data_IF_799781594192
#
_entry.id   IF_799781594192
#
_cell.length_a   1.000
_cell.length_b   1.000
_cell.length_c   1.000
_cell.angle_alpha   90.00
_cell.angle_beta   90.00
_cell.angle_gamma   90.00
#
_symmetry.space_group_name_H-M   'P 1'
#
loop_
_entity.id
_entity.type
_entity.pdbx_description
1 polymer ?
#
# COMPACT_ATOMS: atom_id res chain seq x y z
N UNK A 1 -2.28 -41.01 -12.60
CA UNK A 1 -2.90 -41.22 -11.09
C UNK A 1 -1.80 -40.10 -10.69
N UNK A 2 -0.33 -39.92 -11.43
CA UNK A 2 0.20 -38.48 -11.31
C UNK A 2 -0.12 -37.17 -10.98
N UNK A 3 -1.44 -37.11 -12.12
CA UNK A 3 -2.19 -35.72 -11.90
C UNK A 3 -3.12 -35.20 -10.89
N UNK A 4 -3.20 -36.71 -10.04
CA UNK A 4 -3.77 -36.09 -8.62
C UNK A 4 -2.71 -35.32 -7.68
N UNK A 5 -1.54 -36.38 -7.40
CA UNK A 5 -0.73 -35.52 -6.34
C UNK A 5 -0.83 -34.14 -7.05
N UNK A 6 -0.57 -33.86 -8.01
CA UNK A 6 -0.07 -32.65 -8.06
C UNK A 6 -1.14 -31.68 -8.36
N UNK A 7 -2.23 -32.22 -8.30
CA UNK A 7 -3.50 -31.32 -8.22
C UNK A 7 -3.88 -30.91 -6.98
N UNK A 8 -3.41 -32.07 -5.96
CA UNK A 8 -3.50 -32.21 -4.55
C UNK A 8 -2.22 -31.09 -3.78
N UNK A 9 -1.16 -30.59 -4.66
CA UNK A 9 -0.12 -30.07 -3.93
C UNK A 9 -0.29 -28.54 -4.20
N UNK A 10 -1.10 -28.40 -5.32
CA UNK A 10 -1.68 -27.42 -5.50
C UNK A 10 -2.51 -26.77 -4.67
N UNK A 11 -3.35 -27.39 -4.40
CA UNK A 11 -4.67 -27.36 -3.32
C UNK A 11 -3.94 -26.75 -2.01
N UNK A 12 -2.77 -27.30 -1.76
CA UNK A 12 -2.42 -27.21 -0.44
C UNK A 12 -2.00 -26.20 -0.48
N UNK A 13 -1.15 -25.63 -1.02
CA UNK A 13 -0.30 -24.40 -1.57
C UNK A 13 -1.09 -23.15 -1.36
N UNK A 14 -2.25 -23.18 -1.92
CA UNK A 14 -3.82 -21.97 -1.86
C UNK A 14 -3.88 -22.25 -0.54
N UNK A 15 -4.19 -23.26 0.34
CA UNK A 15 -4.63 -23.30 1.93
C UNK A 15 -3.48 -22.56 2.04
N UNK A 16 -2.49 -22.55 2.41
CA UNK A 16 -1.02 -22.23 3.14
C UNK A 16 -1.02 -20.65 3.32
N UNK A 17 -1.59 -20.15 1.96
CA UNK A 17 -1.26 -17.87 1.91
C UNK A 17 -2.17 -17.79 2.59
N UNK A 18 -1.66 -16.45 3.58
CA UNK A 18 -2.47 -15.86 4.30
C UNK A 18 -2.76 -14.34 3.29
N UNK A 19 -3.75 -14.16 3.32
CA UNK A 19 -4.39 -13.31 2.59
C UNK A 19 -3.60 -11.51 2.83
N UNK A 20 -3.05 -10.84 1.94
CA UNK A 20 -2.59 -9.86 2.53
C UNK A 20 -3.88 -8.33 2.60
N UNK A 21 -3.95 -7.70 3.59
CA UNK A 21 -5.00 -6.93 3.59
C UNK A 21 -5.41 -5.78 2.60
N UNK A 22 -3.84 -5.60 2.60
CA UNK A 22 -3.58 -3.77 1.53
C UNK A 22 -3.09 -4.79 0.15
N UNK A 23 -2.94 -4.47 -1.01
CA UNK A 23 -1.70 -4.83 -2.18
C UNK A 23 -1.40 -2.82 -2.54
N UNK A 24 -0.44 -3.06 -1.97
CA UNK A 24 0.41 -1.35 -2.66
C UNK A 24 1.32 -1.40 -3.94
N UNK A 25 1.09 -0.86 -4.84
CA UNK A 25 1.67 -0.35 -6.06
C UNK A 25 2.59 0.76 -6.39
N UNK A 26 3.71 0.90 -6.04
CA UNK A 26 4.04 2.34 -6.76
C UNK A 26 4.71 2.17 -7.95
N UNK A 27 4.06 3.34 -8.84
CA UNK A 27 4.94 3.75 -9.92
C UNK A 27 5.41 4.80 -10.07
N UNK A 28 6.75 5.09 -10.14
CA UNK A 28 7.23 6.48 -10.53
C UNK A 28 7.36 6.13 -12.06
N UNK A 29 7.71 7.84 -11.96
CA UNK A 29 7.93 8.34 -13.41
C UNK A 29 8.28 9.35 -13.82
N UNK A 30 9.22 9.45 -14.22
CA UNK A 30 9.48 11.05 -14.89
C UNK A 30 9.02 11.81 -15.57
N UNK A 31 8.35 13.36 -14.94
CA UNK A 31 8.28 14.13 -15.61
C UNK A 31 8.78 15.66 -15.36
N UNK A 32 8.66 16.06 -16.53
CA UNK A 32 9.26 17.30 -17.19
C UNK A 32 10.75 16.83 -16.63
N UNK A 33 12.01 17.68 -17.10
CA UNK A 33 13.30 17.48 -17.15
C UNK A 33 13.70 16.99 -15.25
N UNK A 34 12.95 17.32 -14.59
CA UNK A 34 13.61 17.15 -12.80
C UNK A 34 12.88 16.60 -11.94
N UNK A 35 11.61 16.44 -12.43
CA UNK A 35 10.83 15.69 -11.23
C UNK A 35 10.23 14.43 -11.69
N UNK A 36 10.17 13.43 -10.34
CA UNK A 36 9.57 12.16 -10.60
C UNK A 36 7.91 12.32 -9.98
N UNK A 37 7.06 11.67 -10.90
CA UNK A 37 5.98 11.67 -10.18
C UNK A 37 5.24 10.46 -9.99
N UNK A 38 5.13 10.18 -8.22
CA UNK A 38 4.98 8.99 -7.91
C UNK A 38 3.91 8.43 -7.60
N UNK A 39 2.64 7.52 -8.46
CA UNK A 39 1.60 7.09 -8.71
C UNK A 39 1.62 6.00 -6.99
N UNK A 40 0.90 6.03 -6.18
CA UNK A 40 0.50 4.99 -5.37
C UNK A 40 -1.10 4.61 -5.37
N UNK A 41 -1.16 2.62 -5.78
CA UNK A 41 -2.41 2.51 -5.67
C UNK A 41 -2.12 1.29 -4.36
N UNK A 42 -3.40 1.47 -3.75
CA UNK A 42 -4.16 0.68 -2.98
C UNK A 42 -4.62 -0.06 -2.71
N UNK A 43 -5.05 -1.36 -2.93
CA UNK A 43 -6.13 -2.38 -2.86
C UNK A 43 -6.90 -2.29 -1.76
N UNK A 44 -7.79 -2.33 -1.52
CA UNK A 44 -8.44 -2.86 -0.13
C UNK A 44 -8.98 -4.79 -0.46
N UNK A 45 -8.08 -5.54 0.23
CA UNK A 45 -8.77 -7.08 0.19
C UNK A 45 -9.20 -7.00 2.36
N UNK A 46 -9.77 -5.99 3.08
CA UNK A 46 -9.40 -6.21 4.29
C UNK A 46 -10.67 -7.02 4.23
N UNK A 47 -12.14 -6.98 3.59
CA UNK A 47 -13.46 -7.31 4.13
C UNK A 47 -14.23 -6.18 4.45
N UNK A 48 -13.74 -5.32 4.81
CA UNK A 48 -14.29 -4.19 5.30
C UNK A 48 -14.30 -2.87 4.80
N UNK A 49 -14.72 -2.04 4.56
CA UNK A 49 -14.90 -0.56 3.96
C UNK A 49 -13.90 -0.04 4.53
N UNK A 50 -13.14 0.94 3.94
CA UNK A 50 -11.67 1.77 4.83
C UNK A 50 -12.47 3.32 4.39
N UNK A 51 -12.64 3.57 5.53
CA UNK A 51 -12.92 5.30 5.72
C UNK A 51 -11.98 6.18 5.71
N UNK A 52 -11.10 6.22 6.18
CA UNK A 52 -10.06 6.66 6.26
C UNK A 52 -8.88 5.57 5.78
N UNK A 53 -7.50 6.14 5.00
CA UNK A 53 -6.54 5.71 4.62
C UNK A 53 -4.87 6.82 4.46
N UNK A 54 -4.42 6.65 5.27
CA UNK A 54 -3.04 7.71 5.89
C UNK A 54 -1.87 7.02 5.70
N UNK A 55 -0.66 7.25 4.87
CA UNK A 55 0.70 6.72 4.85
C UNK A 55 1.71 7.65 4.26
N UNK A 56 2.78 7.39 4.49
CA UNK A 56 4.33 8.12 4.22
C UNK A 56 4.79 7.20 2.79
N UNK A 57 4.90 8.23 2.16
CA UNK A 57 5.85 7.70 0.91
C UNK A 57 7.49 8.21 0.70
N UNK A 58 8.18 6.76 0.78
CA UNK A 58 9.33 7.29 1.55
C UNK A 58 10.39 7.07 0.00
N UNK A 59 11.24 7.98 0.11
CA UNK A 59 12.36 8.20 -1.23
C UNK A 59 13.96 7.38 -0.52
N UNK A 60 14.63 6.90 -1.28
CA UNK A 60 15.61 6.08 -1.35
C UNK A 60 16.95 6.07 -2.03
N UNK A 61 17.96 6.34 -2.15
CA UNK A 61 18.73 6.37 -2.97
C UNK A 61 19.59 5.19 -2.43
N UNK A 62 19.50 4.12 -3.45
CA UNK A 62 20.32 2.48 -2.59
C UNK A 62 19.42 2.78 -1.34
N UNK A 63 20.10 2.22 -0.40
CA UNK A 63 20.07 1.83 1.29
C UNK A 63 20.12 3.28 2.21
N UNK A 64 19.83 4.56 1.24
CA UNK A 64 20.38 6.20 1.81
C UNK A 64 18.76 6.45 2.06
N UNK A 65 18.33 6.90 3.03
CA UNK A 65 16.83 7.38 3.44
C UNK A 65 17.06 8.98 2.66
N UNK A 66 16.39 9.47 1.52
CA UNK A 66 16.30 10.81 1.68
C UNK A 66 15.45 12.16 2.07
N UNK A 67 13.92 11.07 2.63
CA UNK A 67 13.22 11.57 2.90
C UNK A 67 11.77 10.96 2.58
N UNK A 68 10.51 11.71 3.17
CA UNK A 68 9.20 11.26 3.11
C UNK A 68 8.48 12.23 2.69
N UNK A 69 7.42 11.69 2.86
CA UNK A 69 5.73 12.50 1.95
C UNK A 69 4.36 12.03 3.12
N UNK A 70 3.76 12.77 4.06
CA UNK A 70 2.47 11.86 4.36
C UNK A 70 1.88 12.13 2.79
N UNK A 71 0.96 10.76 3.17
CA UNK A 71 -0.20 10.92 1.99
C UNK A 71 -1.46 10.11 2.53
N UNK A 72 -2.71 11.10 1.76
CA UNK A 72 -4.11 10.55 2.64
C UNK A 72 -4.52 9.68 1.16
N UNK A 73 -4.83 8.65 0.96
CA UNK A 73 -5.64 7.49 0.29
C UNK A 73 -7.04 7.94 0.29
N UNK A 74 -7.33 8.06 1.39
CA UNK A 74 -9.06 8.05 1.77
C UNK A 74 -9.25 9.28 2.47
N UNK A 75 -9.52 10.14 2.49
CA UNK A 75 -10.19 11.16 3.07
C UNK A 75 -11.96 10.76 3.71
N UNK A 76 -12.01 10.82 5.00
CA UNK A 76 -13.45 10.73 5.70
C UNK A 76 -14.22 11.25 5.25
N UNK A 77 -14.39 12.33 4.08
CA UNK A 77 -15.36 12.81 3.18
C UNK A 77 -15.64 12.09 1.92
N UNK A 78 -14.57 11.36 1.38
CA UNK A 78 -14.91 10.49 0.06
C UNK A 78 -15.26 9.30 0.76
N UNK A 79 -15.97 8.42 -0.07
CA UNK A 79 -16.89 7.45 -0.54
C UNK A 79 -15.99 6.00 0.47
N UNK A 80 -16.37 5.34 1.04
CA UNK A 80 -15.49 4.29 1.67
C UNK A 80 -15.26 3.07 0.38
N UNK A 81 -14.06 3.15 0.83
CA UNK A 81 -13.00 1.98 -0.42
C UNK A 81 -13.53 0.59 0.04
N UNK A 82 -14.59 0.38 -1.04
CA UNK A 82 -15.01 -1.15 -0.69
C UNK A 82 -13.97 -2.29 -0.84
N UNK A 83 -14.51 -3.48 -0.43
CA UNK A 83 -13.20 -4.85 -0.31
C UNK A 83 -12.81 -4.63 -1.85
N UNK A 84 -11.98 -5.18 -2.58
CA UNK A 84 -11.49 -5.41 -3.73
C UNK A 84 -11.50 -4.33 -4.62
N UNK A 85 -11.53 -3.31 -4.03
CA UNK A 85 -11.29 -1.98 -4.78
C UNK A 85 -10.16 -1.48 -4.52
N UNK A 86 -9.62 -0.19 -5.22
CA UNK A 86 -8.92 0.50 -5.26
C UNK A 86 -8.61 2.11 -5.52
N UNK A 87 -7.49 2.69 -4.80
CA UNK A 87 -7.64 4.05 -4.61
C UNK A 87 -6.20 4.77 -5.44
N UNK A 88 -6.15 5.43 -5.76
CA UNK A 88 -4.75 5.99 -6.40
C UNK A 88 -4.59 7.61 -6.24
N UNK A 89 -3.74 7.88 -5.40
CA UNK A 89 -2.92 9.20 -5.31
C UNK A 89 -1.47 9.53 -5.49
N UNK A 90 -1.15 10.66 -6.19
CA UNK A 90 -0.01 11.05 -6.53
C UNK A 90 0.94 12.25 -5.33
N UNK A 91 2.11 11.64 -5.96
CA UNK A 91 2.82 12.60 -5.11
C UNK A 91 4.15 13.00 -6.17
N UNK A 92 4.67 14.24 -6.37
CA UNK A 92 5.81 14.64 -7.00
C UNK A 92 7.34 14.74 -5.89
N UNK A 93 8.42 14.20 -6.34
CA UNK A 93 9.74 14.33 -6.01
C UNK A 93 10.68 14.99 -7.12
N UNK A 94 11.57 15.65 -6.33
CA UNK A 94 12.83 16.31 -6.98
C UNK A 94 13.65 15.31 -7.35
N UNK A 95 14.18 15.69 -8.76
CA UNK A 95 15.11 14.32 -9.06
C UNK A 95 16.30 14.93 -8.45
N UNK A 96 17.09 13.71 -7.30
CA UNK A 96 18.38 13.96 -7.03
C UNK A 96 19.52 13.25 -7.75
N UNK A 97 20.30 13.58 -8.32
CA UNK A 97 21.88 12.93 -8.64
C UNK A 97 21.17 12.54 -10.19
N UNK A 98 21.66 11.49 -10.46
CA UNK A 98 21.75 10.70 -11.99
C UNK A 98 21.22 9.43 -11.99
N UNK A 99 20.59 8.83 -11.06
CA UNK A 99 20.15 7.50 -10.60
C UNK A 99 18.89 7.85 -10.09
N UNK A 100 18.01 7.28 -10.63
CA UNK A 100 16.79 7.21 -10.23
C UNK A 100 16.57 6.86 -8.97
N UNK A 101 15.60 7.48 -7.92
CA UNK A 101 15.41 6.93 -6.58
C UNK A 101 14.41 5.88 -6.69
N UNK A 102 14.48 4.84 -5.44
CA UNK A 102 13.57 4.44 -5.03
C UNK A 102 12.58 4.57 -3.97
N UNK A 103 11.16 4.29 -3.97
CA UNK A 103 10.23 4.43 -3.33
C UNK A 103 9.76 3.46 -2.35
N UNK A 104 9.27 3.44 -1.15
CA UNK A 104 8.04 2.60 -0.31
C UNK A 104 7.15 3.51 -0.13
N UNK A 105 6.01 2.75 0.67
CA UNK A 105 4.67 3.55 1.27
C UNK A 105 4.28 2.12 2.37
N UNK A 106 4.60 3.21 3.36
CA UNK A 106 3.83 2.75 4.83
C UNK A 106 2.80 3.17 5.15
N UNK A 107 1.62 2.54 5.39
CA UNK A 107 0.51 2.69 5.63
C UNK A 107 0.20 3.14 7.30
N UNK A 108 0.50 4.34 7.77
CA UNK A 108 0.35 5.02 9.07
C UNK A 108 -0.87 4.90 9.61
N UNK A 109 -1.93 4.90 9.34
CA UNK A 109 -3.47 5.25 9.64
C UNK A 109 -4.68 4.72 8.64
N UNK A 110 -5.16 3.42 9.29
CA UNK A 110 -6.50 3.43 9.05
C UNK A 110 -8.12 3.39 9.77
N UNK A 111 -8.54 3.72 9.49
CA UNK A 111 -9.67 3.77 10.07
C UNK A 111 -11.06 3.32 8.89
N UNK A 112 -11.84 1.84 9.35
CA UNK A 112 -12.90 1.83 9.13
C UNK A 112 -14.36 2.12 9.43
N UNK A 113 -15.04 2.18 8.45
CA UNK A 113 -16.44 2.47 7.79
C UNK A 113 -17.27 2.24 9.19
N UNK A 114 -18.08 3.24 9.94
CA UNK A 114 -18.68 2.91 10.71
C UNK A 114 -17.84 2.28 12.35
N UNK A 115 -16.64 2.73 12.20
CA UNK A 115 -16.04 2.08 13.89
C UNK A 115 -15.17 3.65 13.87
N UNK A 116 -14.61 3.92 15.27
CA UNK A 116 -14.49 4.92 15.79
C UNK A 116 -12.96 4.80 15.81
N UNK A 117 -11.92 3.62 16.08
CA UNK A 117 -11.28 3.42 16.37
C UNK A 117 -9.68 3.31 15.27
N UNK A 118 -8.97 3.80 15.54
CA UNK A 118 -7.82 4.25 14.46
C UNK A 118 -6.79 3.32 14.58
N UNK A 119 -6.13 2.36 13.25
CA UNK A 119 -5.16 1.20 13.67
C UNK A 119 -4.17 1.89 12.53
N UNK A 120 -2.66 1.46 13.30
CA UNK A 120 -1.57 1.74 11.97
C UNK A 120 -1.83 -0.11 11.52
N UNK A 121 -1.21 0.08 10.33
CA UNK A 121 -0.45 -1.36 9.51
C UNK A 121 0.98 -1.75 9.52
N UNK A 122 1.17 -2.61 9.75
CA UNK A 122 2.27 -3.29 9.18
C UNK A 122 2.56 -4.65 8.97
N UNK A 123 3.11 -5.07 7.26
CA UNK A 123 3.00 -6.48 6.72
C UNK A 123 3.35 -7.47 8.03
N UNK A 124 4.20 -7.23 8.79
CA UNK A 124 4.62 -8.45 9.64
C UNK A 124 3.88 -8.20 10.88
N UNK A 125 3.39 -7.32 11.91
CA UNK A 125 2.63 -7.09 12.71
C UNK A 125 1.00 -6.85 12.95
N UNK A 126 0.56 -7.02 11.63
CA UNK A 126 -0.83 -7.10 11.41
C UNK A 126 -1.44 -5.36 11.64
N UNK A 127 -2.22 -4.98 12.32
CA UNK A 127 -3.07 -3.98 12.50
C UNK A 127 -2.91 -3.89 14.08
N UNK A 128 -2.50 -2.55 14.35
CA UNK A 128 -2.24 -2.20 15.79
C UNK A 128 -2.95 -0.97 16.13
N UNK A 129 -4.01 -0.70 16.91
CA UNK A 129 -4.60 0.34 17.10
C UNK A 129 -3.37 1.19 18.06
N UNK A 130 -3.97 2.43 17.69
CA UNK A 130 -3.03 3.63 17.94
C UNK A 130 -3.87 4.49 18.69
N UNK A 131 -5.14 4.92 18.65
CA UNK A 131 -6.07 5.89 19.52
C UNK A 131 -6.08 5.19 20.99
#
# INVERSE_FOLDING_TARGET
MKRYIIILVLFSSAWGQKRIPFSIDIRPRLIEDAKILVNVEVVNHVGRPVDYLEGFLSEFSGDQFLGEKRMVLIYHYEPALQTGFSTTKSSTFELKGNSPSSFEFNISKVKFDGENRVFAWHPKSGFIRID
#
